data_IF_984778019604
#
_entry.id   IF_984778019604
#
_cell.length_a   1.000
_cell.length_b   1.000
_cell.length_c   1.000
_cell.angle_alpha   90.00
_cell.angle_beta   90.00
_cell.angle_gamma   90.00
#
_symmetry.space_group_name_H-M   'P 1'
#
loop_
_entity.id
_entity.type
_entity.pdbx_description
1 polymer ?
#
# COMPACT_ATOMS: atom_id res chain seq x y z
N UNK A 1 -21.35 21.15 -2.51
CA UNK A 1 -21.35 20.41 -1.32
C UNK A 1 -21.59 18.69 -1.14
N UNK A 2 -21.87 18.64 -2.32
CA UNK A 2 -22.47 17.16 -3.21
C UNK A 2 -20.72 16.18 -3.12
N UNK A 3 -19.82 16.92 -3.70
CA UNK A 3 -18.13 16.04 -3.88
C UNK A 3 -17.82 15.70 -2.78
N UNK A 4 -17.91 16.24 -1.62
CA UNK A 4 -16.51 15.54 -0.66
C UNK A 4 -17.47 14.58 0.19
N UNK A 5 -19.05 14.65 0.53
CA UNK A 5 -19.56 13.12 0.60
C UNK A 5 -19.22 11.55 -0.02
N UNK A 6 -19.12 12.12 -1.40
CA UNK A 6 -18.88 10.75 -2.07
C UNK A 6 -17.53 10.28 -2.03
N UNK A 7 -16.49 11.04 -1.85
CA UNK A 7 -14.97 11.04 -1.30
C UNK A 7 -14.89 10.42 -0.15
N UNK A 8 -15.70 10.57 0.90
CA UNK A 8 -15.95 9.74 2.43
C UNK A 8 -16.50 8.49 2.03
N UNK A 9 -17.29 8.23 1.64
CA UNK A 9 -18.26 7.10 1.05
C UNK A 9 -17.11 5.94 0.61
N UNK A 10 -15.87 6.47 -0.86
CA UNK A 10 -15.41 5.79 -1.15
C UNK A 10 -14.36 5.13 -0.32
N UNK A 11 -13.86 5.89 0.53
CA UNK A 11 -12.83 6.28 1.64
C UNK A 11 -13.28 4.64 2.29
N UNK A 12 -14.69 5.25 3.11
CA UNK A 12 -14.85 3.71 3.93
C UNK A 12 -15.17 2.41 3.66
N UNK A 13 -15.87 2.76 2.03
CA UNK A 13 -15.85 1.36 0.98
C UNK A 13 -14.34 0.60 0.79
N UNK A 14 -13.30 1.39 0.36
CA UNK A 14 -11.85 1.04 0.07
C UNK A 14 -11.31 0.48 1.94
N UNK A 15 -11.42 0.86 2.59
CA UNK A 15 -11.37 0.54 3.96
C UNK A 15 -11.76 -0.73 4.46
N UNK A 16 -13.13 -0.53 4.20
CA UNK A 16 -13.89 -2.32 4.20
C UNK A 16 -13.54 -3.58 3.38
N UNK A 17 -13.27 -3.19 2.44
CA UNK A 17 -12.91 -4.18 1.36
C UNK A 17 -10.52 -4.38 2.06
N UNK A 18 -10.50 -3.47 2.31
CA UNK A 18 -8.91 -3.84 2.71
C UNK A 18 -8.81 -5.02 4.10
N UNK A 19 -10.10 -4.06 4.94
CA UNK A 19 -10.44 -4.87 6.58
C UNK A 19 -10.53 -6.52 5.67
N UNK A 20 -11.36 -6.43 4.77
CA UNK A 20 -12.17 -8.14 4.54
C UNK A 20 -10.91 -8.87 3.86
N UNK A 21 -9.77 -8.26 3.80
CA UNK A 21 -8.70 -9.13 3.00
C UNK A 21 -8.13 -10.14 3.95
N UNK A 22 -8.02 -9.77 5.36
CA UNK A 22 -7.96 -10.53 6.43
C UNK A 22 -8.28 -12.13 6.48
N UNK A 23 -9.64 -11.98 6.12
CA UNK A 23 -10.49 -13.51 6.45
C UNK A 23 -10.22 -14.60 5.18
N UNK A 24 -9.89 -13.67 4.08
CA UNK A 24 -9.70 -14.51 2.73
C UNK A 24 -7.86 -14.84 3.06
N UNK A 25 -7.40 -14.03 3.43
CA UNK A 25 -6.21 -14.64 3.57
C UNK A 25 -6.04 -16.03 4.42
N UNK A 26 -6.60 -16.05 5.52
CA UNK A 26 -6.34 -16.86 6.67
C UNK A 26 -7.14 -18.42 6.06
N UNK A 27 -8.41 -18.12 4.59
CA UNK A 27 -9.15 -19.11 4.47
C UNK A 27 -7.95 -19.52 3.17
N UNK A 28 -7.22 -19.20 2.77
CA UNK A 28 -6.44 -19.81 1.84
C UNK A 28 -5.30 -20.30 2.47
N UNK A 29 -4.57 -19.19 3.40
CA UNK A 29 -3.39 -19.92 3.98
C UNK A 29 -4.26 -21.55 4.62
N UNK A 30 -4.99 -21.40 5.20
CA UNK A 30 -5.66 -22.90 5.80
C UNK A 30 -5.78 -24.22 4.71
N UNK A 31 -5.60 -24.00 3.41
CA UNK A 31 -5.50 -24.67 2.17
C UNK A 31 -4.18 -25.27 2.00
N UNK A 32 -3.03 -24.87 2.54
CA UNK A 32 -1.57 -24.98 2.26
C UNK A 32 -1.02 -23.90 1.55
N UNK A 33 -1.35 -23.10 0.90
CA UNK A 33 -1.05 -22.30 0.03
C UNK A 33 0.24 -21.34 0.56
N UNK A 34 0.99 -21.12 -0.65
CA UNK A 34 2.23 -20.55 0.41
C UNK A 34 1.89 -18.82 0.38
N UNK A 35 2.31 -18.48 1.40
CA UNK A 35 2.19 -16.52 1.70
C UNK A 35 2.97 -15.56 0.44
N UNK A 36 3.77 -16.34 -0.37
CA UNK A 36 4.23 -15.40 -1.44
C UNK A 36 3.38 -15.95 -2.83
N UNK A 37 3.02 -17.03 -3.01
CA UNK A 37 1.81 -17.58 -3.83
C UNK A 37 0.93 -16.73 -3.51
N UNK A 38 -0.04 -16.44 -2.86
CA UNK A 38 -0.79 -15.35 -2.15
C UNK A 38 -0.35 -13.90 -3.39
N UNK A 39 0.46 -13.50 -2.77
CA UNK A 39 1.34 -12.17 -3.08
C UNK A 39 1.40 -12.36 -4.39
N UNK A 40 2.09 -13.03 -5.15
CA UNK A 40 2.10 -13.41 -6.75
C UNK A 40 0.58 -13.20 -7.68
N UNK A 41 -0.77 -14.17 -6.96
CA UNK A 41 -1.62 -14.10 -7.41
C UNK A 41 -2.33 -12.62 -7.36
N UNK A 42 -2.28 -12.43 -6.35
CA UNK A 42 -3.24 -11.36 -6.02
C UNK A 42 -2.60 -10.10 -7.11
N UNK A 43 -1.38 -9.87 -7.17
CA UNK A 43 -1.05 -8.98 -8.28
C UNK A 43 -1.09 -9.05 -9.76
N UNK A 44 -1.38 -10.50 -10.12
CA UNK A 44 -1.58 -11.08 -11.20
C UNK A 44 -2.93 -10.43 -11.47
N UNK A 45 -3.71 -10.96 -10.49
CA UNK A 45 -5.32 -10.41 -10.43
C UNK A 45 -5.58 -9.11 -10.74
N UNK A 46 -4.92 -8.08 -10.06
CA UNK A 46 -5.07 -7.33 -10.05
C UNK A 46 -4.85 -6.43 -11.55
N UNK A 47 -3.43 -6.68 -12.08
CA UNK A 47 -3.02 -6.28 -13.47
C UNK A 47 -4.12 -6.64 -14.12
N UNK A 48 -4.41 -8.09 -14.31
CA UNK A 48 -5.26 -8.47 -15.30
C UNK A 48 -7.02 -7.66 -15.04
N UNK A 49 -7.11 -7.05 -13.81
CA UNK A 49 -8.34 -6.41 -13.80
C UNK A 49 -8.01 -5.12 -14.24
N UNK A 50 -6.79 -4.05 -13.55
CA UNK A 50 -6.60 -2.83 -14.08
C UNK A 50 -6.40 -2.81 -15.73
N UNK A 51 -5.56 -4.05 -16.55
CA UNK A 51 -4.93 -3.74 -17.82
C UNK A 51 -6.72 -3.42 -18.85
N UNK A 52 -7.38 -3.93 -18.70
CA UNK A 52 -9.03 -3.87 -19.39
C UNK A 52 -9.67 -2.40 -18.91
N UNK A 53 -9.63 -2.36 -17.56
CA UNK A 53 -10.26 -0.59 -17.42
C UNK A 53 -9.69 0.57 -18.04
N UNK A 54 -8.24 0.19 -18.04
CA UNK A 54 -7.40 1.48 -18.33
C UNK A 54 -7.48 1.19 -19.88
N UNK A 55 -7.27 0.03 -20.81
CA UNK A 55 -7.69 0.22 -22.32
C UNK A 55 -9.01 0.84 -22.34
N UNK A 56 -10.18 0.80 -21.54
CA UNK A 56 -11.24 0.97 -21.82
C UNK A 56 -11.43 2.57 -21.54
N UNK A 57 -10.64 2.95 -20.65
CA UNK A 57 -10.59 4.90 -20.21
C UNK A 57 -9.97 5.37 -21.28
N UNK A 58 -8.95 4.71 -21.27
CA UNK A 58 -7.99 5.44 -22.86
C UNK A 58 -8.79 5.99 -24.15
N UNK A 59 -10.11 4.87 -24.36
CA UNK A 59 -10.66 5.25 -25.46
C UNK A 59 -11.75 5.87 -24.95
N UNK A 60 -11.90 6.93 -23.98
CA UNK A 60 -12.93 7.67 -24.16
C UNK A 60 -12.41 8.80 -23.81
N UNK A 61 -12.95 9.63 -25.24
CA UNK A 61 -12.44 11.28 -25.14
C UNK A 61 -12.71 12.08 -23.91
N UNK A 62 -11.68 12.61 -23.10
CA UNK A 62 -11.79 13.23 -21.97
C UNK A 62 -12.12 14.64 -22.58
N UNK A 63 -12.78 15.55 -22.11
CA UNK A 63 -12.84 16.66 -22.47
C UNK A 63 -11.57 17.59 -21.79
N UNK A 64 -10.80 18.05 -22.62
CA UNK A 64 -9.59 19.11 -22.14
C UNK A 64 -8.36 18.26 -21.65
N UNK A 65 -8.21 16.63 -22.40
CA UNK A 65 -6.68 16.62 -22.70
C UNK A 65 -5.88 16.44 -23.82
N UNK A 66 -4.97 16.76 -23.56
CA UNK A 66 -3.68 16.77 -24.83
C UNK A 66 -3.27 15.41 -24.68
N UNK A 67 -3.50 14.48 -24.35
CA UNK A 67 -2.96 13.12 -24.24
C UNK A 67 -3.57 12.40 -25.35
N UNK A 68 -2.72 11.59 -25.82
CA UNK A 68 -3.01 10.45 -27.20
C UNK A 68 -4.25 10.03 -27.15
N UNK A 69 -5.03 10.01 -28.10
CA UNK A 69 -6.13 9.35 -27.86
C UNK A 69 -6.06 7.61 -28.49
N UNK A 70 -6.11 6.68 -28.15
CA UNK A 70 -6.38 5.33 -28.30
C UNK A 70 -6.24 4.31 -26.76
N UNK A 71 -6.32 3.31 -27.05
CA UNK A 71 -6.54 2.28 -26.61
C UNK A 71 -5.44 1.67 -25.33
N UNK A 72 -4.15 2.28 -26.15
CA UNK A 72 -2.62 1.92 -25.90
C UNK A 72 -2.29 3.32 -25.44
N UNK A 73 -2.55 4.37 -25.35
CA UNK A 73 -2.26 5.84 -25.40
C UNK A 73 -1.87 5.71 -23.83
N UNK A 74 -2.80 5.56 -22.87
CA UNK A 74 -2.62 5.42 -21.26
C UNK A 74 -0.73 4.42 -20.69
N UNK A 75 -0.52 3.86 -22.14
CA UNK A 75 0.55 2.74 -21.81
C UNK A 75 1.86 3.42 -22.49
N UNK A 76 1.79 4.44 -23.30
CA UNK A 76 3.19 5.23 -23.96
C UNK A 76 3.41 6.21 -23.10
N UNK A 77 4.05 5.77 -21.97
CA UNK A 77 5.20 6.88 -20.90
C UNK A 77 6.25 6.88 -21.67
N UNK A 78 6.79 7.96 -21.24
CA UNK A 78 8.44 8.39 -21.61
C UNK A 78 8.90 7.79 -20.54
N UNK A 79 10.45 7.38 -21.20
CA UNK A 79 11.50 6.95 -20.22
C UNK A 79 11.34 7.34 -18.13
N UNK A 80 11.33 8.66 -18.50
CA UNK A 80 11.24 9.45 -17.92
C UNK A 80 10.12 9.42 -16.40
N UNK A 81 8.89 9.22 -17.66
CA UNK A 81 8.00 9.04 -16.47
C UNK A 81 7.79 7.51 -15.98
N UNK A 82 8.24 6.35 -16.44
CA UNK A 82 8.47 4.83 -16.30
C UNK A 82 8.97 4.38 -15.01
N UNK A 83 10.21 5.41 -15.02
CA UNK A 83 11.11 5.36 -13.83
C UNK A 83 10.12 5.40 -12.44
N UNK A 84 9.50 6.41 -11.69
CA UNK A 84 8.62 6.53 -10.89
C UNK A 84 7.44 5.58 -10.64
N UNK A 85 7.23 5.41 -11.57
CA UNK A 85 5.92 4.29 -11.96
C UNK A 85 6.70 2.80 -11.36
N UNK A 86 7.67 2.56 -12.18
CA UNK A 86 8.08 1.42 -11.51
C UNK A 86 8.93 1.02 -10.36
N UNK A 87 8.99 2.39 -9.79
CA UNK A 87 9.15 2.51 -8.18
C UNK A 87 8.45 2.10 -7.45
N UNK A 88 6.94 2.71 -7.80
CA UNK A 88 5.98 2.67 -6.62
C UNK A 88 5.25 1.49 -6.64
N UNK A 89 5.47 0.71 -8.46
CA UNK A 89 5.21 -0.59 -8.44
C UNK A 89 6.29 -2.10 -7.73
N UNK A 90 7.48 -1.78 -7.95
CA UNK A 90 7.99 -2.96 -7.47
C UNK A 90 8.85 -2.54 -6.17
N UNK A 91 9.29 -1.25 -5.99
CA UNK A 91 9.37 -1.27 -4.32
C UNK A 91 8.10 -1.04 -3.19
N UNK A 92 7.03 -0.01 -4.04
CA UNK A 92 6.15 0.19 -3.15
C UNK A 92 5.31 -0.68 -2.76
N UNK A 93 5.04 -1.65 -3.82
CA UNK A 93 3.61 -2.62 -3.95
C UNK A 93 4.62 -3.47 -3.64
N UNK A 94 5.13 -4.02 -4.74
CA UNK A 94 5.89 -6.07 -4.62
C UNK A 94 6.55 -6.17 -3.48
N UNK A 95 7.66 -5.70 -3.42
CA UNK A 95 8.57 -5.56 -2.07
C UNK A 95 7.87 -5.17 -1.14
N UNK A 96 6.96 -4.54 -0.61
CA UNK A 96 5.73 -4.16 0.15
C UNK A 96 5.05 -5.92 0.88
N UNK A 97 4.23 -6.12 -0.05
CA UNK A 97 3.60 -7.43 -0.09
C UNK A 97 4.19 -8.23 0.14
N UNK A 98 5.53 -8.67 -0.32
CA UNK A 98 6.17 -10.17 -0.12
C UNK A 98 7.04 -9.98 1.17
N UNK A 99 7.33 -8.78 1.35
CA UNK A 99 8.20 -8.91 2.67
C UNK A 99 6.73 -8.85 4.18
N UNK A 100 5.59 -8.36 4.05
CA UNK A 100 4.83 -8.78 4.70
C UNK A 100 4.01 -9.74 4.59
N UNK A 101 3.98 -10.42 3.82
CA UNK A 101 3.19 -11.97 3.49
C UNK A 101 4.60 -13.05 4.18
N UNK A 102 5.80 -12.94 4.44
CA UNK A 102 7.19 -13.28 4.66
C UNK A 102 7.11 -13.38 6.22
N UNK A 103 6.46 -11.84 6.57
CA UNK A 103 6.27 -11.53 8.12
C UNK A 103 5.35 -12.25 8.81
N UNK A 104 4.21 -12.25 7.74
CA UNK A 104 2.72 -12.75 8.58
C UNK A 104 3.02 -14.42 8.66
N UNK A 105 3.96 -14.91 8.07
CA UNK A 105 4.14 -16.58 8.22
C UNK A 105 5.25 -16.89 9.22
N UNK A 106 6.24 -16.15 9.51
CA UNK A 106 7.24 -15.94 10.40
C UNK A 106 6.42 -15.51 12.26
N UNK A 107 5.73 -14.50 11.96
CA UNK A 107 5.49 -13.96 13.38
C UNK A 107 3.69 -13.88 13.45
N UNK A 108 2.86 -14.85 12.31
CA UNK A 108 1.66 -14.43 12.68
C UNK A 108 1.08 -13.05 12.08
N UNK A 109 -0.24 -13.28 11.48
CA UNK A 109 -1.05 -11.97 11.45
C UNK A 109 -1.36 -10.73 11.59
N UNK A 110 -0.93 -11.29 13.79
CA UNK A 110 -1.25 -10.08 14.11
C UNK A 110 -0.12 -9.23 14.38
N UNK A 111 0.81 -10.05 14.69
CA UNK A 111 1.86 -9.48 14.81
C UNK A 111 2.24 -8.35 13.53
N UNK A 112 2.21 -9.25 12.19
CA UNK A 112 2.58 -8.51 10.73
C UNK A 112 2.07 -7.79 10.75
N UNK A 113 0.56 -7.24 11.34
CA UNK A 113 0.01 -6.15 11.39
C UNK A 113 0.32 -5.04 11.59
N UNK A 114 0.72 -5.07 12.90
CA UNK A 114 1.15 -4.07 14.00
C UNK A 114 2.74 -3.47 13.52
N UNK A 115 3.53 -4.66 12.35
CA UNK A 115 4.84 -4.34 12.30
C UNK A 115 4.52 -3.11 10.94
N UNK A 116 3.50 -3.05 9.75
CA UNK A 116 3.19 -2.64 8.91
C UNK A 116 2.64 -1.52 9.18
N UNK A 117 1.91 -1.22 10.26
CA UNK A 117 1.37 0.14 10.89
C UNK A 117 2.42 1.04 11.61
N UNK A 118 3.87 0.24 11.62
CA UNK A 118 5.08 1.28 11.77
C UNK A 118 5.27 2.41 10.29
N UNK A 119 5.06 1.99 9.45
CA UNK A 119 4.53 3.05 8.12
C UNK A 119 4.50 4.19 8.28
N UNK A 120 3.26 4.63 9.09
CA UNK A 120 3.46 6.23 9.17
C UNK A 120 5.04 6.72 9.34
N UNK A 121 5.88 5.92 10.61
CA UNK A 121 6.82 6.76 11.57
C UNK A 121 7.82 7.12 9.73
N UNK A 122 8.08 6.13 9.29
CA UNK A 122 9.21 5.95 7.83
C UNK A 122 8.31 7.12 6.70
N UNK A 123 6.74 6.89 7.12
CA UNK A 123 6.35 8.39 5.70
C UNK A 123 6.74 9.56 6.57
N UNK A 124 7.07 10.06 7.69
CA UNK A 124 6.97 11.12 8.22
C UNK A 124 8.62 11.45 8.09
N UNK A 125 9.63 10.22 8.43
CA UNK A 125 10.85 10.36 8.15
C UNK A 125 11.13 10.36 6.79
N UNK A 126 10.95 9.87 5.94
CA UNK A 126 10.98 10.09 4.47
C UNK A 126 10.26 11.30 4.00
N UNK A 127 9.30 11.56 4.21
CA UNK A 127 8.99 13.48 3.65
C UNK A 127 9.28 14.42 4.23
N UNK A 128 10.39 14.06 5.81
CA UNK A 128 11.25 15.29 6.15
C UNK A 128 12.45 15.03 5.19
N UNK A 129 13.03 13.52 4.74
CA UNK A 129 14.24 13.67 4.22
C UNK A 129 13.93 14.35 2.80
N UNK A 130 13.03 14.41 1.60
CA UNK A 130 13.01 13.84 0.20
C UNK A 130 12.13 15.58 0.31
N UNK A 131 11.12 15.65 1.21
CA UNK A 131 10.29 17.31 0.85
C UNK A 131 10.26 18.39 1.54
N UNK A 132 11.31 17.87 3.14
CA UNK A 132 11.85 18.50 3.88
C UNK A 132 10.63 19.53 4.40
N UNK A 133 9.55 18.54 4.79
CA UNK A 133 8.27 18.92 5.38
C UNK A 133 8.93 18.84 6.95
N UNK A 134 7.92 19.71 7.82
CA UNK A 134 8.30 20.04 9.02
C UNK A 134 7.40 19.22 10.02
N UNK A 135 8.30 18.32 10.54
CA UNK A 135 8.18 17.53 11.66
C UNK A 135 7.04 17.91 12.95
N UNK A 136 5.77 18.24 12.83
CA UNK A 136 4.98 18.89 13.43
C UNK A 136 4.57 17.76 14.98
N UNK A 137 4.59 18.58 16.27
CA UNK A 137 4.45 17.74 17.32
C UNK A 137 3.49 16.90 17.31
N UNK A 138 2.55 17.67 16.39
CA UNK A 138 1.13 16.67 16.61
C UNK A 138 1.56 15.66 15.76
N UNK A 139 2.03 15.54 14.71
CA UNK A 139 2.17 14.35 13.76
C UNK A 139 3.23 12.99 14.43
N UNK A 140 3.82 13.79 15.77
CA UNK A 140 4.66 12.71 16.29
C UNK A 140 3.45 11.66 17.47
N UNK A 141 2.75 12.79 18.34
CA UNK A 141 1.56 12.51 18.87
C UNK A 141 0.57 11.75 18.25
N UNK A 142 0.57 11.56 16.91
CA UNK A 142 -0.33 10.65 16.31
C UNK A 142 0.23 9.55 16.31
N UNK A 143 1.26 9.30 15.49
CA UNK A 143 2.01 8.70 15.17
C UNK A 143 2.29 7.52 16.64
N UNK A 144 2.91 8.15 17.57
CA UNK A 144 2.10 7.32 19.02
C UNK A 144 1.14 6.64 18.96
N UNK A 145 -0.17 7.40 19.34
CA UNK A 145 -1.45 7.06 19.27
C UNK A 145 -1.90 5.57 18.38
N UNK A 146 -1.03 6.15 17.07
CA UNK A 146 -1.27 4.72 16.22
C UNK A 146 -1.17 3.73 16.55
N UNK A 147 0.77 3.53 16.99
CA UNK A 147 1.19 2.59 17.06
C UNK A 147 0.93 1.67 18.05
N UNK A 148 0.20 2.63 19.99
CA UNK A 148 -0.47 2.17 20.94
C UNK A 148 -1.76 1.63 20.38
N UNK A 149 -2.39 2.07 19.36
CA UNK A 149 -3.83 1.92 19.03
C UNK A 149 -3.93 0.77 18.33
N UNK A 150 -2.88 0.23 17.53
CA UNK A 150 -2.18 -1.35 16.69
C UNK A 150 -2.13 -1.99 17.51
N UNK A 151 -0.89 -1.94 18.87
CA UNK A 151 -0.87 -3.06 19.52
C UNK A 151 -2.04 -3.18 20.34
N UNK A 152 -2.60 -2.48 21.02
CA UNK A 152 -3.99 -2.68 22.37
C UNK A 152 -5.03 -3.59 20.97
N UNK A 153 -5.08 -3.18 19.72
CA UNK A 153 -6.22 -3.41 18.73
C UNK A 153 -5.79 -5.20 19.08
N UNK A 154 -4.51 -5.70 17.99
CA UNK A 154 -4.31 -6.59 17.81
C UNK A 154 -3.76 -7.26 19.02
N UNK A 155 -3.45 -7.26 20.13
CA UNK A 155 -2.89 -8.11 21.25
C UNK A 155 -4.28 -8.47 22.52
N UNK A 156 -5.41 -7.43 22.54
CA UNK A 156 -7.05 -7.42 22.94
C UNK A 156 -6.29 -7.40 24.62
N UNK A 157 -5.33 -6.32 24.66
CA UNK A 157 -4.42 -6.24 26.12
C UNK A 157 -3.20 -7.58 26.24
N UNK A 158 -3.52 -8.70 25.85
CA UNK A 158 -2.51 -9.91 25.80
C UNK A 158 -1.06 -9.71 24.91
N UNK A 159 0.17 -9.56 25.89
CA UNK A 159 1.22 -9.36 25.07
C UNK A 159 2.07 -11.04 24.98
N UNK A 160 1.39 -11.78 25.49
CA UNK A 160 1.97 -13.34 25.39
C UNK A 160 2.04 -13.76 24.17
N UNK A 161 1.01 -13.60 23.63
CA UNK A 161 0.79 -14.29 21.86
C UNK A 161 1.67 -13.67 20.89
N UNK A 162 2.74 -12.68 21.26
CA UNK A 162 3.81 -12.45 20.03
C UNK A 162 4.82 -13.18 20.11
N UNK A 163 4.95 -14.07 18.81
CA UNK A 163 5.84 -14.53 18.74
C UNK A 163 7.00 -13.61 17.91
N UNK A 164 8.34 -13.21 18.19
CA UNK A 164 9.42 -12.86 17.63
C UNK A 164 10.31 -14.04 17.03
N UNK A 165 10.01 -13.74 15.78
CA UNK A 165 11.51 -14.12 14.92
C UNK A 165 11.74 -13.11 14.43
N UNK A 166 13.52 -12.85 14.29
CA UNK A 166 14.40 -11.70 13.70
C UNK A 166 14.13 -11.44 12.40
N UNK A 167 14.25 -12.97 11.33
CA UNK A 167 13.75 -12.55 10.17
C UNK A 167 12.08 -11.82 10.07
N UNK A 168 11.24 -12.50 11.07
CA UNK A 168 9.91 -12.10 10.79
C UNK A 168 9.79 -10.93 10.96
N UNK A 169 10.42 -10.05 12.84
CA UNK A 169 10.56 -8.62 13.09
C UNK A 169 10.66 -7.52 11.64
N UNK A 170 12.14 -8.06 10.92
CA UNK A 170 13.01 -7.51 9.82
C UNK A 170 12.01 -7.18 8.25
N UNK A 171 11.76 -8.56 8.35
CA UNK A 171 10.75 -8.27 7.11
C UNK A 171 9.63 -7.39 7.48
N UNK A 172 8.73 -7.71 8.56
CA UNK A 172 7.92 -6.78 8.69
C UNK A 172 7.96 -5.18 8.73
N UNK A 173 9.66 -4.89 9.26
CA UNK A 173 9.61 -3.30 9.25
C UNK A 173 10.33 -2.85 7.65
N UNK A 174 11.02 -3.96 7.31
CA UNK A 174 11.09 -3.66 5.92
C UNK A 174 9.66 -3.69 5.04
N UNK A 175 8.71 -4.03 5.06
CA UNK A 175 7.00 -4.18 4.84
C UNK A 175 6.49 -2.77 5.20
N UNK A 176 6.52 -2.08 6.17
CA UNK A 176 6.33 -1.02 6.78
C UNK A 176 7.41 0.58 6.11
N UNK A 177 8.14 0.01 5.60
CA UNK A 177 9.28 1.28 4.94
C UNK A 177 8.70 0.94 3.44
N UNK A 178 8.50 -0.17 2.89
CA UNK A 178 8.40 -0.24 1.57
C UNK A 178 6.75 0.67 1.25
N UNK A 179 5.91 -0.16 2.28
CA UNK A 179 4.67 0.71 2.43
C UNK A 179 4.62 2.48 2.39
N UNK A 180 5.68 3.26 3.42
CA UNK A 180 5.80 4.06 3.73
C UNK A 180 6.44 4.80 1.95
N UNK A 181 6.78 4.29 1.40
CA UNK A 181 7.54 4.43 -0.16
C UNK A 181 6.96 4.60 -0.92
N UNK A 182 5.51 4.03 -0.76
CA UNK A 182 4.79 3.90 -1.60
C UNK A 182 3.76 5.19 -2.26
N UNK A 183 3.78 6.00 -1.03
CA UNK A 183 3.03 7.21 -1.02
C UNK A 183 4.08 8.05 -1.24
N UNK A 184 5.17 7.93 -0.77
CA UNK A 184 6.13 9.10 -1.39
C UNK A 184 6.40 8.78 -2.75
N UNK A 185 6.83 7.97 -3.53
CA UNK A 185 7.24 8.09 -4.97
C UNK A 185 5.60 7.65 -5.47
N UNK A 186 4.44 7.58 -5.22
CA UNK A 186 3.48 7.71 -6.05
C UNK A 186 2.53 9.27 -5.71
N UNK A 187 3.51 10.38 -4.50
CA UNK A 187 3.42 11.95 -5.21
C UNK A 187 4.81 12.06 -6.01
N UNK A 188 5.21 11.23 -6.01
CA UNK A 188 6.31 11.86 -7.39
C UNK A 188 6.18 11.91 -8.63
N UNK A 189 5.55 10.30 -8.89
CA UNK A 189 4.86 10.00 -9.94
C UNK A 189 3.63 10.53 -10.21
N UNK A 190 3.08 11.35 -9.78
CA UNK A 190 1.55 12.14 -9.90
C UNK A 190 2.42 13.85 -10.22
N UNK A 191 3.18 13.95 -9.87
CA UNK A 191 3.68 15.36 -11.04
C UNK A 191 4.51 15.25 -12.51
N UNK A 192 4.72 13.99 -12.68
CA UNK A 192 5.43 13.68 -13.76
C UNK A 192 4.68 12.80 -14.24
N UNK A 193 3.65 12.54 -14.19
CA UNK A 193 2.29 11.79 -15.19
C UNK A 193 0.98 12.51 -14.65
N UNK A 194 0.13 12.52 -15.59
CA UNK A 194 -1.45 13.31 -15.37
C UNK A 194 -1.58 12.24 -14.77
N UNK A 195 -2.37 12.80 -13.57
CA UNK A 195 -3.46 12.00 -12.65
C UNK A 195 -4.73 11.34 -13.72
N UNK A 196 -5.21 9.84 -13.81
CA UNK A 196 -6.42 9.82 -14.46
C UNK A 196 -7.52 10.17 -13.31
#
# INVERSE_FOLDING_TARGET
MKKSNLGYVLVLIAALMWGSIGIFVNGIAAMGVSSQSMAAFRLLVGALILAPVLMFMGCRPGEGSTVAQGPLALFKASPKELVPCALVGIVGLAAANTCYYECMGEVGMSTASVLLYTSPVFGVALGRVLYREDVTPNKLVAIVFNIVGCVLAVTNGDLSGFHFSVWGVTSGVIAGFCGASLAVFSRIATKTVHPL
#
